data_IF_849797333059
#
_entry.id   IF_849797333059
#
_cell.length_a   1.000
_cell.length_b   1.000
_cell.length_c   1.000
_cell.angle_alpha   90.00
_cell.angle_beta   90.00
_cell.angle_gamma   90.00
#
_symmetry.space_group_name_H-M   'P 1'
#
loop_
_entity.id
_entity.type
_entity.pdbx_description
1 polymer ?
#
# COMPACT_ATOMS: atom_id res chain seq x y z
N UNK A 1 -14.22 17.15 -9.40
CA UNK A 1 -14.18 15.44 -10.11
C UNK A 1 -12.55 15.54 -10.91
N UNK A 2 -12.39 16.24 -11.60
CA UNK A 2 -11.32 16.11 -12.67
C UNK A 2 -10.04 16.02 -12.05
N UNK A 3 -10.02 16.78 -10.96
CA UNK A 3 -8.73 16.79 -9.82
C UNK A 3 -8.62 15.62 -9.23
N UNK A 4 -9.73 15.26 -8.45
CA UNK A 4 -9.79 13.85 -7.52
C UNK A 4 -9.22 12.48 -8.82
N UNK A 5 -9.60 12.60 -10.07
CA UNK A 5 -9.39 11.49 -11.13
C UNK A 5 -8.09 11.91 -11.34
N UNK A 6 -7.45 12.70 -11.70
CA UNK A 6 -5.94 12.89 -11.90
C UNK A 6 -5.02 12.69 -10.98
N UNK A 7 -5.42 12.87 -9.66
CA UNK A 7 -4.25 12.79 -8.52
C UNK A 7 -4.90 10.91 -8.27
N UNK A 8 -5.72 10.06 -8.78
CA UNK A 8 -5.67 8.51 -8.49
C UNK A 8 -5.11 8.26 -9.53
N UNK A 9 -5.07 8.91 -10.82
CA UNK A 9 -4.26 8.44 -11.91
C UNK A 9 -3.14 8.59 -11.97
N UNK A 10 -2.59 9.94 -10.92
CA UNK A 10 -0.70 9.29 -10.69
C UNK A 10 -0.49 8.72 -9.54
N UNK A 11 -1.41 8.58 -8.70
CA UNK A 11 -0.97 7.43 -7.65
C UNK A 11 -0.93 5.86 -8.29
N UNK A 12 -1.97 6.01 -9.40
CA UNK A 12 -1.72 4.91 -10.31
C UNK A 12 -0.43 4.22 -10.79
N UNK A 13 -0.19 5.52 -11.58
CA UNK A 13 1.40 5.67 -12.27
C UNK A 13 2.14 5.05 -11.22
N UNK A 14 2.12 6.25 -10.01
CA UNK A 14 3.23 5.62 -9.31
C UNK A 14 3.25 3.84 -8.25
N UNK A 15 2.07 3.37 -8.23
CA UNK A 15 1.83 1.65 -7.94
C UNK A 15 2.62 0.98 -9.12
N UNK A 16 1.82 1.41 -10.58
CA UNK A 16 2.35 0.93 -11.98
C UNK A 16 4.01 0.74 -12.11
N UNK A 17 4.10 1.74 -12.04
CA UNK A 17 6.03 1.84 -11.52
C UNK A 17 6.59 1.25 -10.64
N UNK A 18 6.39 0.75 -9.94
CA UNK A 18 6.72 0.11 -8.64
C UNK A 18 6.37 -1.66 -9.43
N UNK A 19 5.30 -1.45 -9.84
CA UNK A 19 5.25 -2.81 -10.29
C UNK A 19 5.87 -3.35 -11.74
N UNK A 20 6.58 -2.45 -12.55
CA UNK A 20 7.06 -2.37 -13.95
C UNK A 20 5.96 -3.22 -14.87
N UNK A 21 4.84 -2.26 -14.70
CA UNK A 21 3.76 -2.61 -15.55
C UNK A 21 3.66 -1.55 -16.68
N UNK A 22 3.66 -2.14 -17.96
CA UNK A 22 3.88 -1.53 -18.99
C UNK A 22 2.37 -1.31 -19.55
N UNK A 23 1.49 -1.87 -19.26
CA UNK A 23 0.04 -1.45 -19.82
C UNK A 23 -0.70 -0.99 -19.47
N UNK A 24 -1.25 -0.34 -20.13
CA UNK A 24 -2.35 0.85 -19.54
C UNK A 24 -3.52 0.38 -19.44
N UNK A 25 -4.35 0.58 -18.25
CA UNK A 25 -5.76 -0.15 -18.46
C UNK A 25 -7.06 0.52 -19.55
N UNK A 26 -7.84 0.46 -19.91
CA UNK A 26 -9.02 0.95 -20.85
C UNK A 26 -9.32 1.81 -19.71
N UNK A 27 -9.78 3.36 -20.61
CA UNK A 27 -10.03 4.71 -19.55
C UNK A 27 -10.98 4.30 -18.90
N UNK A 28 -12.77 3.52 -19.43
CA UNK A 28 -13.98 3.15 -19.18
C UNK A 28 -13.11 2.46 -17.60
N UNK A 29 -12.86 1.25 -17.44
CA UNK A 29 -11.77 0.42 -16.75
C UNK A 29 -11.55 1.47 -15.33
N UNK A 30 -10.45 2.11 -15.67
CA UNK A 30 -9.97 3.16 -14.89
C UNK A 30 -10.87 4.10 -14.19
N UNK A 31 -12.08 4.59 -14.42
CA UNK A 31 -13.38 4.95 -13.97
C UNK A 31 -13.71 4.41 -13.24
N UNK A 32 -14.37 2.97 -13.08
CA UNK A 32 -15.57 2.24 -12.24
C UNK A 32 -13.84 1.57 -10.97
N UNK A 33 -13.22 1.67 -11.47
CA UNK A 33 -11.90 0.63 -10.59
C UNK A 33 -11.83 2.11 -9.61
N UNK A 34 -11.69 3.17 -10.30
CA UNK A 34 -11.76 4.54 -9.21
C UNK A 34 -12.77 4.87 -8.48
N UNK A 35 -14.17 4.93 -8.89
CA UNK A 35 -15.53 5.19 -8.33
C UNK A 35 -15.80 3.96 -6.95
N UNK A 36 -14.98 2.60 -7.55
CA UNK A 36 -15.34 1.48 -6.18
C UNK A 36 -13.94 1.77 -5.15
N UNK A 37 -13.06 2.54 -5.35
CA UNK A 37 -11.79 2.88 -4.73
C UNK A 37 -12.27 3.76 -3.97
N UNK A 38 -13.00 4.84 -4.39
CA UNK A 38 -13.44 6.23 -3.42
C UNK A 38 -14.49 6.18 -2.66
N UNK A 39 -15.20 5.16 -3.10
CA UNK A 39 -16.67 4.54 -2.32
C UNK A 39 -15.88 3.97 -0.98
N UNK A 40 -15.36 2.56 -1.27
CA UNK A 40 -15.19 1.39 -0.31
C UNK A 40 -13.61 2.05 0.80
N UNK A 41 -12.85 2.86 0.23
CA UNK A 41 -11.55 3.30 1.15
C UNK A 41 -11.92 4.64 2.01
N UNK A 42 -12.73 5.27 1.73
CA UNK A 42 -12.91 5.99 2.80
C UNK A 42 -14.13 5.58 3.90
N UNK A 43 -14.94 4.83 3.43
CA UNK A 43 -16.23 4.03 4.27
C UNK A 43 -15.22 3.12 5.51
N UNK A 44 -14.01 2.40 4.90
CA UNK A 44 -13.34 1.78 5.74
C UNK A 44 -12.57 2.76 7.24
N UNK A 45 -12.12 3.47 6.51
CA UNK A 45 -11.39 4.66 7.22
C UNK A 45 -12.56 5.26 8.38
N UNK A 46 -14.04 5.53 7.85
CA UNK A 46 -14.70 6.12 8.76
C UNK A 46 -14.99 4.83 9.40
N UNK A 47 -15.54 4.01 9.49
CA UNK A 47 -15.51 3.08 10.37
C UNK A 47 -14.89 2.72 11.71
N UNK A 48 -13.06 2.55 10.71
CA UNK A 48 -12.22 2.43 11.77
C UNK A 48 -12.24 3.79 12.64
N UNK A 49 -12.23 4.90 12.13
CA UNK A 49 -12.38 5.86 13.10
C UNK A 49 -13.64 5.90 13.77
N UNK A 50 -14.58 5.87 13.32
CA UNK A 50 -15.78 5.71 13.85
C UNK A 50 -16.31 4.53 15.12
N UNK A 51 -15.59 3.73 15.15
CA UNK A 51 -15.46 2.62 16.33
C UNK A 51 -14.49 3.44 17.41
N UNK A 52 -13.31 3.80 17.02
CA UNK A 52 -12.86 4.58 17.98
C UNK A 52 -13.27 5.56 19.07
N UNK A 53 -14.17 7.02 17.91
CA UNK A 53 -14.91 8.04 18.45
C UNK A 53 -16.05 7.10 19.33
N UNK A 54 -16.69 6.22 18.67
CA UNK A 54 -18.18 5.95 19.66
C UNK A 54 -17.77 5.49 21.13
N UNK A 55 -16.73 4.31 20.72
CA UNK A 55 -15.57 3.45 22.49
C UNK A 55 -15.55 4.33 23.21
N UNK A 56 -14.65 5.39 23.05
CA UNK A 56 -14.29 6.54 24.03
C UNK A 56 -15.49 7.35 24.48
N UNK A 57 -16.63 7.04 23.90
CA UNK A 57 -17.82 8.36 24.63
C UNK A 57 -18.91 7.30 25.02
N UNK A 58 -19.33 6.40 24.21
CA UNK A 58 -20.76 5.86 24.50
C UNK A 58 -20.36 4.91 25.62
N UNK A 59 -19.77 3.68 25.47
CA UNK A 59 -19.36 2.77 26.45
C UNK A 59 -19.18 2.94 27.75
N UNK A 60 -18.28 3.86 27.92
CA UNK A 60 -17.46 4.87 29.14
C UNK A 60 -19.15 4.59 29.96
N UNK A 61 -19.86 5.38 29.33
CA UNK A 61 -20.89 5.82 29.71
C UNK A 61 -22.40 4.55 30.02
N UNK A 62 -22.40 3.69 29.02
CA UNK A 62 -23.60 2.34 29.62
C UNK A 62 -22.84 1.60 30.37
N UNK A 63 -21.27 1.16 30.51
CA UNK A 63 -20.76 -0.09 30.86
C UNK A 63 -19.50 -0.02 32.02
N UNK A 64 -20.54 0.50 32.94
CA UNK A 64 -19.75 0.75 34.55
C UNK A 64 -19.51 -0.28 35.09
N UNK A 65 -19.56 -1.40 34.40
CA UNK A 65 -18.99 -2.63 35.16
C UNK A 65 -17.83 -3.63 34.62
N UNK A 66 -16.52 -3.06 35.31
CA UNK A 66 -15.14 -2.55 35.18
C UNK A 66 -14.26 -3.95 34.22
N UNK A 67 -14.61 -5.10 34.58
CA UNK A 67 -14.07 -6.37 33.81
C UNK A 67 -14.72 -6.36 32.75
N UNK A 68 -15.79 -5.60 31.98
CA UNK A 68 -16.78 -6.23 30.70
C UNK A 68 -15.81 -5.14 29.95
N UNK A 69 -15.66 -3.98 30.29
CA UNK A 69 -15.45 -2.78 29.77
C UNK A 69 -13.39 -2.44 28.92
N UNK A 70 -13.05 -3.54 29.83
CA UNK A 70 -11.45 -3.71 29.68
C UNK A 70 -11.22 -4.66 28.42
N UNK A 71 -12.20 -5.53 28.34
CA UNK A 71 -12.31 -6.80 27.42
C UNK A 71 -13.04 -6.34 25.96
N UNK A 72 -14.00 -5.41 26.06
CA UNK A 72 -15.06 -5.17 25.00
C UNK A 72 -13.70 -3.46 24.56
N UNK A 73 -13.24 -2.75 25.48
CA UNK A 73 -12.29 -2.05 24.75
C UNK A 73 -10.96 -2.79 23.86
N UNK A 74 -10.04 -3.60 24.61
CA UNK A 74 -9.73 -4.11 23.60
C UNK A 74 -9.93 -4.72 22.50
N UNK A 75 -10.78 -5.70 22.57
CA UNK A 75 -11.61 -5.80 21.18
C UNK A 75 -11.98 -5.05 20.17
N UNK A 76 -12.29 -3.77 20.26
CA UNK A 76 -12.25 -2.88 19.47
C UNK A 76 -11.25 -2.34 18.92
N UNK A 77 -10.29 -1.48 19.82
CA UNK A 77 -9.08 -1.54 19.03
C UNK A 77 -8.68 -1.94 18.32
N UNK A 78 -8.13 -3.83 18.95
CA UNK A 78 -8.40 -4.62 17.63
C UNK A 78 -8.71 -4.35 16.43
N UNK A 79 -10.32 -4.21 16.47
CA UNK A 79 -10.87 -3.72 15.30
C UNK A 79 -10.20 -2.83 14.46
N UNK A 80 -10.05 -1.94 15.42
CA UNK A 80 -9.92 -0.84 14.68
C UNK A 80 -8.34 -0.74 13.80
N UNK A 81 -7.27 -1.52 14.61
CA UNK A 81 -6.28 -2.19 13.85
C UNK A 81 -6.30 -2.89 12.86
N UNK A 82 -6.60 -3.93 12.80
CA UNK A 82 -7.28 -4.93 11.66
C UNK A 82 -7.95 -4.48 10.34
N UNK A 83 -9.19 -3.44 10.62
CA UNK A 83 -9.47 -2.61 9.51
C UNK A 83 -8.58 -1.32 9.38
N UNK A 84 -7.47 -1.10 10.00
CA UNK A 84 -6.46 -0.54 8.79
C UNK A 84 -5.39 -0.90 8.21
N UNK A 85 -5.42 -2.17 8.69
CA UNK A 85 -4.33 -3.63 8.03
C UNK A 85 -5.24 -3.69 6.75
N UNK A 86 -6.69 -3.97 6.82
CA UNK A 86 -7.56 -4.34 5.32
C UNK A 86 -7.41 -3.08 4.47
N UNK A 87 -7.43 -1.90 4.86
CA UNK A 87 -7.44 -0.73 4.34
C UNK A 87 -6.04 -0.90 3.56
N UNK A 88 -5.00 -0.77 3.86
CA UNK A 88 -3.88 -0.89 3.43
C UNK A 88 -3.35 -2.20 2.31
N UNK A 89 -3.92 -3.62 2.32
CA UNK A 89 -3.74 -4.72 2.08
C UNK A 89 -4.82 -4.59 0.70
N UNK A 90 -6.16 -3.75 0.49
CA UNK A 90 -6.75 -3.69 -0.02
C UNK A 90 -6.52 -2.01 -1.20
N UNK A 91 -5.70 -1.46 -0.67
CA UNK A 91 -4.84 -0.53 -1.73
C UNK A 91 -3.65 -1.37 -2.69
N UNK A 92 -3.00 -2.21 -2.23
CA UNK A 92 -1.80 -2.70 -2.65
C UNK A 92 -2.66 -4.51 -3.35
N UNK A 93 -3.95 -4.60 -3.51
CA UNK A 93 -4.31 -5.94 -3.77
C UNK A 93 -5.25 -4.82 -4.94
N UNK A 94 -5.70 -3.60 -5.03
CA UNK A 94 -6.49 -3.04 -5.98
C UNK A 94 -6.21 -2.30 -6.96
N UNK A 95 -5.12 -1.53 -6.62
CA UNK A 95 -4.76 -0.04 -6.89
C UNK A 95 -4.11 -0.68 -8.23
N UNK A 96 -2.86 -1.34 -7.96
CA UNK A 96 -1.66 -1.96 -9.23
C UNK A 96 -3.17 -2.26 -10.05
N UNK A 97 -2.27 -2.05 -11.42
CA UNK A 97 -2.35 -3.17 -12.68
C UNK A 97 -2.01 -4.26 -12.94
N UNK A 98 -1.84 -5.06 -11.30
CA UNK A 98 -1.21 -5.83 -11.51
C UNK A 98 -1.77 -7.42 -11.05
N UNK A 99 -0.97 -8.80 -11.31
CA UNK A 99 -2.16 -9.64 -10.59
C UNK A 99 -1.15 -9.77 -9.09
N UNK A 100 -1.77 -9.11 -8.85
CA UNK A 100 -1.25 -8.92 -6.74
C UNK A 100 -1.76 -10.52 -5.93
N UNK A 101 -1.17 -11.20 -5.45
CA UNK A 101 -1.25 -12.22 -4.32
C UNK A 101 -1.92 -11.69 -3.24
N UNK A 102 -3.44 -12.06 -2.86
CA UNK A 102 -3.60 -11.18 -1.56
C UNK A 102 -2.90 -11.48 -0.33
N UNK A 103 -2.15 -12.94 -0.53
CA UNK A 103 -0.87 -13.08 0.51
C UNK A 103 0.01 -12.10 0.74
N UNK A 104 0.54 -11.12 -0.05
CA UNK A 104 1.52 -11.01 -0.22
C UNK A 104 0.76 -9.23 0.06
N UNK A 105 0.15 -8.82 -0.07
CA UNK A 105 -0.98 -7.67 -0.14
C UNK A 105 -1.05 -7.29 1.47
N UNK A 106 -1.62 -8.73 1.92
CA UNK A 106 -2.06 -8.90 3.43
C UNK A 106 -0.88 -8.93 4.29
N UNK A 107 0.21 -9.39 4.14
CA UNK A 107 1.46 -9.09 4.76
C UNK A 107 2.31 -7.52 4.61
N UNK A 108 2.13 -6.97 3.65
CA UNK A 108 2.38 -5.96 2.91
C UNK A 108 1.57 -4.46 4.06
N UNK A 109 0.10 -4.62 3.56
CA UNK A 109 -0.71 -4.45 4.95
C UNK A 109 -0.70 -4.15 5.92
N UNK A 110 -0.45 -5.27 6.78
CA UNK A 110 -0.04 -5.38 8.28
C UNK A 110 1.28 -4.51 8.65
N UNK A 111 2.05 -4.42 7.66
CA UNK A 111 3.41 -4.11 7.75
C UNK A 111 2.77 -2.26 7.60
N UNK A 112 2.50 -1.68 6.76
CA UNK A 112 2.13 -0.77 5.94
C UNK A 112 1.14 -0.38 7.04
N UNK A 113 0.23 -0.95 7.78
CA UNK A 113 -1.23 -0.13 8.60
C UNK A 113 -0.16 0.11 10.12
N UNK A 114 0.54 -1.08 10.46
CA UNK A 114 1.19 -1.14 11.68
C UNK A 114 2.13 0.08 11.90
N UNK A 115 2.90 0.69 10.68
CA UNK A 115 4.02 1.64 10.63
C UNK A 115 2.95 2.85 10.61
N UNK A 116 1.58 3.30 9.55
CA UNK A 116 0.74 4.10 9.92
C UNK A 116 0.18 4.34 11.32
N UNK A 117 -0.18 3.44 11.88
CA UNK A 117 -0.17 3.66 13.65
C UNK A 117 0.23 4.25 14.05
N UNK A 118 1.60 3.51 14.29
CA UNK A 118 2.84 4.14 15.08
C UNK A 118 2.85 5.86 14.59
N UNK A 119 2.66 6.37 13.34
CA UNK A 119 2.59 7.29 13.18
C UNK A 119 1.57 8.65 13.35
N UNK A 120 0.41 7.79 13.55
CA UNK A 120 -0.67 8.49 13.97
C UNK A 120 -0.62 8.81 15.02
N UNK A 121 -0.13 7.83 16.09
CA UNK A 121 0.19 7.87 17.54
C UNK A 121 1.02 9.24 17.73
N UNK A 122 2.10 8.97 17.02
CA UNK A 122 3.29 10.36 17.11
C UNK A 122 2.69 11.71 16.67
N UNK A 123 2.11 11.69 15.99
CA UNK A 123 1.17 12.94 14.81
C UNK A 123 0.23 13.38 16.14
N UNK A 124 -0.29 12.43 16.77
CA UNK A 124 -1.18 13.16 17.86
C UNK A 124 -0.54 13.70 19.07
N UNK A 125 0.29 12.87 19.25
CA UNK A 125 1.38 12.97 20.46
C UNK A 125 2.04 14.34 20.62
N UNK A 126 2.55 14.74 19.30
CA UNK A 126 3.22 15.83 18.88
C UNK A 126 2.10 17.08 18.79
N UNK A 127 0.75 16.85 18.13
CA UNK A 127 0.21 17.98 18.45
C UNK A 127 0.07 18.50 19.68
N UNK A 128 -0.33 17.69 20.58
CA UNK A 128 -0.53 17.78 21.96
C UNK A 128 0.73 18.45 22.73
N UNK A 129 1.99 18.03 22.39
CA UNK A 129 3.06 18.89 23.37
C UNK A 129 3.34 20.26 22.55
N UNK A 130 2.94 20.37 20.59
CA UNK A 130 3.34 21.48 20.21
C UNK A 130 1.75 22.68 20.85
N UNK A 131 0.56 22.14 20.74
CA UNK A 131 -0.11 22.67 21.48
C UNK A 131 0.09 23.33 22.79
N UNK A 132 0.75 22.61 23.51
CA UNK A 132 1.15 23.29 24.49
C UNK A 132 2.31 24.62 24.74
N UNK A 133 2.99 24.22 24.20
CA UNK A 133 4.25 25.37 24.29
C UNK A 133 3.38 26.82 23.29
N UNK A 134 2.86 26.74 21.97
CA UNK A 134 2.55 27.41 21.33
C UNK A 134 1.26 28.59 21.55
N UNK A 135 1.81 29.55 22.80
CA UNK A 135 0.78 30.61 22.68
C UNK A 135 1.21 31.71 21.59
N UNK A 136 2.30 31.87 21.10
CA UNK A 136 2.04 32.78 20.10
C UNK A 136 2.63 32.11 18.90
N UNK A 137 2.22 31.12 18.18
CA UNK A 137 2.24 30.56 17.08
C UNK A 137 0.55 30.26 16.27
N UNK A 138 0.11 30.06 17.87
CA UNK A 138 -1.64 29.43 17.74
C UNK A 138 -1.94 28.27 16.78
N UNK A 139 -2.49 28.28 15.67
CA UNK A 139 -3.30 27.64 14.76
C UNK A 139 -2.13 27.66 13.63
N UNK A 140 -1.43 28.15 13.25
CA UNK A 140 -0.60 28.39 12.02
C UNK A 140 0.38 27.11 11.82
N UNK A 141 1.26 26.82 13.27
CA UNK A 141 1.71 25.35 13.30
C UNK A 141 1.43 24.43 12.90
N UNK A 142 0.00 24.09 13.03
CA UNK A 142 -0.67 22.70 12.50
C UNK A 142 -0.39 22.76 11.62
N UNK A 143 -0.31 23.47 10.13
CA UNK A 143 -0.14 23.53 8.98
C UNK A 143 0.92 23.08 8.51
N UNK A 144 2.64 23.46 8.67
CA UNK A 144 3.41 22.38 8.71
C UNK A 144 3.50 21.15 9.27
N UNK A 145 3.10 20.85 10.17
CA UNK A 145 2.97 19.57 10.66
C UNK A 145 1.97 18.68 9.75
N UNK A 146 0.95 19.17 9.80
CA UNK A 146 -0.17 17.98 8.72
C UNK A 146 0.44 17.98 7.22
N UNK A 147 1.49 19.01 6.61
CA UNK A 147 1.93 18.34 5.71
C UNK A 147 3.15 17.33 6.05
N UNK A 148 3.87 17.62 6.82
CA UNK A 148 4.76 16.25 7.06
C UNK A 148 4.54 15.10 7.08
N UNK A 149 2.95 15.05 8.34
CA UNK A 149 2.75 14.35 8.33
C UNK A 149 1.90 13.62 7.22
N UNK A 150 1.40 14.24 5.84
CA UNK A 150 0.75 13.92 4.77
C UNK A 150 1.95 12.90 4.28
N UNK A 151 3.14 13.69 4.20
CA UNK A 151 4.33 13.01 3.53
C UNK A 151 4.37 11.91 3.83
N UNK A 152 4.72 11.71 4.99
CA UNK A 152 4.87 10.30 6.11
C UNK A 152 3.94 8.97 5.73
N UNK A 153 3.05 9.65 5.22
CA UNK A 153 1.75 9.45 5.54
C UNK A 153 1.84 8.54 3.81
N UNK A 154 1.90 8.98 2.89
CA UNK A 154 2.69 8.71 1.42
C UNK A 154 3.94 8.14 1.33
N UNK A 155 4.86 8.47 2.07
CA UNK A 155 6.07 7.72 2.38
C UNK A 155 5.98 5.67 2.74
N UNK A 156 5.18 5.52 3.95
CA UNK A 156 5.24 4.51 4.24
C UNK A 156 3.78 3.36 3.32
N UNK A 157 3.01 4.02 2.95
CA UNK A 157 2.15 3.59 1.65
C UNK A 157 3.11 3.28 0.44
N UNK A 158 3.93 3.86 -0.59
CA UNK A 158 4.73 3.36 -1.41
C UNK A 158 5.51 2.19 -0.80
N UNK A 159 6.47 2.72 0.19
CA UNK A 159 7.02 1.32 0.96
C UNK A 159 6.45 0.47 0.87
N UNK A 160 5.04 0.18 1.57
CA UNK A 160 4.43 -0.75 1.68
C UNK A 160 4.06 -1.60 0.53
N UNK A 161 3.81 -0.88 -0.11
CA UNK A 161 3.40 -1.04 -1.92
C UNK A 161 5.21 -2.02 -2.63
N UNK A 162 6.15 -1.39 -2.57
CA UNK A 162 7.44 -1.88 -2.35
C UNK A 162 7.51 -3.34 -1.67
N UNK A 163 7.44 -3.34 -1.02
CA UNK A 163 7.55 -4.72 0.35
C UNK A 163 6.43 -5.63 -1.07
N UNK A 164 5.40 -5.60 -0.77
CA UNK A 164 4.59 -6.13 -1.46
C UNK A 164 5.00 -6.70 -3.16
N UNK A 165 5.29 -5.50 -3.66
CA UNK A 165 5.90 -6.22 -5.46
C UNK A 165 7.29 -6.96 -4.54
N UNK A 166 7.87 -6.99 -3.72
CA UNK A 166 9.30 -7.57 -3.58
C UNK A 166 9.17 -8.67 -3.30
N UNK A 167 8.03 -9.32 -2.16
CA UNK A 167 7.26 -10.07 -1.75
C UNK A 167 7.15 -11.59 -2.64
N UNK A 168 6.64 -10.43 -3.59
CA UNK A 168 5.52 -11.31 -5.08
C UNK A 168 7.02 -11.84 -6.13
N UNK A 169 7.81 -11.45 -6.00
CA UNK A 169 8.50 -11.04 -7.26
C UNK A 169 10.13 -11.62 -6.62
N UNK A 170 10.16 -12.31 -4.94
CA UNK A 170 11.37 -13.13 -4.55
C UNK A 170 11.74 -14.04 -5.38
N UNK A 171 11.17 -14.82 -6.36
CA UNK A 171 11.51 -15.58 -7.26
C UNK A 171 12.74 -15.01 -8.64
N UNK A 172 11.61 -14.47 -8.84
CA UNK A 172 12.46 -13.81 -9.92
C UNK A 172 13.49 -12.91 -9.81
N UNK A 173 13.70 -12.03 -8.12
CA UNK A 173 15.02 -11.80 -8.58
C UNK A 173 15.70 -12.48 -7.96
N UNK A 174 16.15 -13.99 -7.22
CA UNK A 174 17.22 -14.98 -7.13
C UNK A 174 17.62 -15.70 -8.26
N UNK A 175 16.63 -15.61 -9.23
CA UNK A 175 17.07 -15.99 -10.82
C UNK A 175 17.88 -15.16 -11.55
N UNK A 176 17.72 -13.33 -11.25
CA UNK A 176 18.46 -12.25 -11.69
C UNK A 176 19.92 -12.10 -11.52
N UNK A 177 19.89 -12.22 -9.67
CA UNK A 177 21.07 -12.42 -9.33
C UNK A 177 22.40 -12.96 -9.65
N UNK A 178 21.43 -14.61 -9.76
CA UNK A 178 22.44 -15.90 -10.70
C UNK A 178 22.83 -15.29 -12.02
N UNK A 179 22.33 -14.84 -12.42
CA UNK A 179 22.47 -14.49 -14.15
C UNK A 179 23.93 -13.72 -14.01
N UNK A 180 23.48 -12.63 -13.08
CA UNK A 180 24.67 -11.38 -12.70
C UNK A 180 25.90 -12.49 -12.48
N UNK A 181 25.92 -13.44 -11.98
CA UNK A 181 26.90 -14.03 -11.57
C UNK A 181 27.49 -15.25 -12.67
N UNK A 182 27.02 -15.30 -13.77
CA UNK A 182 27.46 -15.78 -14.36
C UNK A 182 28.67 -15.84 -15.31
N UNK A 183 29.64 -16.30 -15.33
CA UNK A 183 30.64 -15.96 -16.38
C UNK A 183 30.44 -15.54 -17.90
N UNK A 184 30.84 -14.70 -18.32
CA UNK A 184 30.34 -13.90 -20.08
C UNK A 184 30.45 -15.21 -20.90
N UNK A 185 31.56 -16.03 -20.88
CA UNK A 185 31.67 -16.98 -21.72
C UNK A 185 30.63 -17.88 -21.60
N UNK A 186 29.97 -18.10 -20.76
CA UNK A 186 28.47 -19.25 -20.10
C UNK A 186 27.33 -18.51 -21.27
N UNK A 187 27.62 -17.02 -21.07
CA UNK A 187 26.39 -16.07 -21.73
C UNK A 187 26.61 -16.54 -22.94
N UNK A 188 27.83 -16.07 -23.38
CA UNK A 188 27.87 -16.36 -25.02
C UNK A 188 27.51 -17.48 -25.41
N UNK A 189 27.70 -18.45 -25.12
CA UNK A 189 27.58 -19.69 -25.33
C UNK A 189 26.03 -20.68 -25.18
N UNK A 190 25.42 -19.97 -24.19
CA UNK A 190 23.38 -19.88 -24.23
C UNK A 190 23.38 -19.20 -25.35
N UNK A 191 23.91 -17.91 -25.48
CA UNK A 191 22.95 -16.80 -26.97
C UNK A 191 23.20 -17.47 -28.07
N UNK A 192 24.33 -18.08 -28.27
CA UNK A 192 24.57 -19.05 -29.49
C UNK A 192 23.92 -20.22 -29.33
N UNK A 193 23.54 -21.13 -28.39
CA UNK A 193 22.58 -21.88 -28.66
C UNK A 193 21.35 -21.84 -28.92
N UNK A 194 20.64 -20.26 -28.08
CA UNK A 194 19.44 -19.39 -28.81
C UNK A 194 19.19 -19.29 -30.10
N UNK A 195 20.30 -18.72 -30.24
CA UNK A 195 20.45 -18.60 -32.05
C UNK A 195 20.60 -19.68 -33.23
N UNK A 196 20.99 -20.45 -32.37
CA UNK A 196 21.19 -22.11 -33.14
C UNK A 196 19.99 -22.31 -33.41
N UNK A 197 18.94 -22.25 -32.31
CA UNK A 197 17.38 -23.24 -32.13
C UNK A 197 16.65 -22.50 -33.14
N UNK A 198 16.79 -21.12 -33.04
CA UNK A 198 16.15 -20.02 -33.84
C UNK A 198 16.43 -19.99 -35.40
N UNK A 199 17.84 -20.16 -35.70
CA UNK A 199 17.38 -20.23 -37.07
C UNK A 199 17.77 -21.73 -37.71
N UNK A 200 18.00 -22.91 -36.81
CA UNK A 200 17.05 -24.00 -36.78
C UNK A 200 15.40 -24.17 -37.12
N UNK A 201 14.80 -23.72 -36.61
CA UNK A 201 13.23 -23.37 -36.65
C UNK A 201 12.77 -22.79 -37.72
N UNK A 202 13.82 -21.57 -38.27
CA UNK A 202 13.16 -20.83 -39.50
C UNK A 202 13.84 -21.17 -40.84
N UNK A 203 15.01 -21.93 -40.71
CA UNK A 203 15.04 -23.12 -41.64
C UNK A 203 14.19 -24.52 -41.92
N UNK A 204 13.49 -24.47 -40.93
CA UNK A 204 12.75 -25.68 -41.01
C UNK A 204 10.95 -25.32 -40.98
N UNK A 205 10.73 -23.60 -41.70
CA UNK A 205 9.67 -23.11 -41.79
C UNK A 205 8.50 -23.45 -40.45
N UNK A 206 9.13 -23.69 -39.03
CA UNK A 206 8.47 -23.99 -37.75
C UNK A 206 7.90 -22.32 -36.75
N UNK A 207 6.84 -22.30 -37.00
CA UNK A 207 6.28 -20.76 -36.08
C UNK A 207 7.53 -20.59 -34.91
N UNK A 208 7.07 -19.29 -35.19
CA UNK A 208 8.31 -18.66 -33.98
C UNK A 208 7.32 -18.42 -32.73
N UNK A 209 8.08 -19.07 -31.73
CA UNK A 209 7.83 -19.30 -30.36
C UNK A 209 7.30 -17.66 -29.44
#
# INVERSE_FOLDING_TARGET
>A
LWTLISLLSSVEDVFNSIWNVKTRRTQWRKITDYIAILLILPILLICSSGIQVFMSKTLRTFFDIGILSDAVQLGLDGASVVLTWLFFAGCYAWIPNAKVSFKNAAIAGVLAGTGFQILQWLFVSGQMYVAKYNAIYGSFSFLPLLLIWLQLVWLITFIGAGICCSLQNLNSFSYERQVDTISDNYRIKVELAILTVIVKRFKYGLCPM
#
